data_IF_309391715871
#
_entry.id   IF_309391715871
#
_cell.length_a   1.000
_cell.length_b   1.000
_cell.length_c   1.000
_cell.angle_alpha   90.00
_cell.angle_beta   90.00
_cell.angle_gamma   90.00
#
_symmetry.space_group_name_H-M   'P 1'
#
loop_
_entity.id
_entity.type
_entity.pdbx_description
1 polymer ?
#
# COMPACT_ATOMS: atom_id res chain seq x y z
N UNK A 1 9.15 18.57 -15.43
CA UNK A 1 7.95 18.70 -14.43
C UNK A 1 7.37 16.86 -14.37
N UNK A 2 7.30 16.48 -13.61
CA UNK A 2 7.06 15.08 -13.70
C UNK A 2 5.35 15.20 -13.96
N UNK A 3 5.27 14.15 -14.45
CA UNK A 3 3.57 13.49 -14.64
C UNK A 3 2.99 12.23 -14.36
N UNK A 4 1.95 13.20 -13.78
CA UNK A 4 1.31 12.42 -12.25
C UNK A 4 0.11 11.68 -13.49
N UNK A 5 -0.25 10.29 -13.14
CA UNK A 5 -1.16 9.71 -13.74
C UNK A 5 -1.88 9.45 -12.27
N UNK A 6 -3.03 10.16 -12.45
CA UNK A 6 -4.19 10.43 -11.38
C UNK A 6 -5.28 9.20 -11.36
N UNK A 7 -5.87 8.43 -10.54
CA UNK A 7 -6.85 7.58 -10.47
C UNK A 7 -8.24 8.36 -10.79
N UNK A 8 -8.71 8.44 -11.53
CA UNK A 8 -10.30 8.68 -11.96
C UNK A 8 -11.03 9.24 -10.11
N UNK A 9 -11.44 10.47 -10.00
CA UNK A 9 -12.32 11.12 -9.27
C UNK A 9 -13.58 10.11 -8.66
N UNK A 10 -14.59 9.22 -9.75
CA UNK A 10 -15.23 8.39 -9.53
C UNK A 10 -14.77 6.81 -8.84
N UNK A 11 -13.33 6.89 -9.60
CA UNK A 11 -13.03 5.36 -8.71
C UNK A 11 -12.68 5.83 -7.38
N UNK A 12 -12.09 6.69 -7.29
CA UNK A 12 -11.55 7.38 -5.88
C UNK A 12 -13.15 6.83 -4.85
N UNK A 13 -14.06 7.91 -5.38
CA UNK A 13 -14.98 7.91 -4.56
C UNK A 13 -15.63 6.74 -4.34
N UNK A 14 -15.90 5.96 -5.31
CA UNK A 14 -16.02 4.25 -5.48
C UNK A 14 -15.43 3.73 -3.89
N UNK A 15 -14.42 3.73 -3.74
CA UNK A 15 -13.75 3.17 -2.67
C UNK A 15 -13.38 3.77 -2.02
N UNK A 16 -14.09 4.82 -1.39
CA UNK A 16 -14.24 5.87 -0.32
C UNK A 16 -15.52 5.58 0.31
N UNK A 17 -16.55 5.01 -0.24
CA UNK A 17 -17.45 4.60 0.24
C UNK A 17 -17.13 2.90 0.90
N UNK A 18 -16.51 2.21 0.11
CA UNK A 18 -16.62 0.65 0.46
C UNK A 18 -15.80 0.74 1.81
N UNK A 19 -14.37 1.66 1.60
CA UNK A 19 -13.01 1.36 2.85
C UNK A 19 -13.10 2.44 3.50
N UNK A 20 -13.68 3.31 3.24
CA UNK A 20 -14.11 5.03 4.20
C UNK A 20 -12.44 5.55 4.38
N UNK A 21 -12.83 5.57 5.61
CA UNK A 21 -11.22 6.27 6.85
C UNK A 21 -10.16 5.31 6.29
N UNK A 22 -9.86 4.25 5.95
CA UNK A 22 -8.63 3.04 5.35
C UNK A 22 -7.95 3.28 4.02
N UNK A 23 -9.13 3.96 3.51
CA UNK A 23 -8.68 4.44 2.09
C UNK A 23 -7.18 5.34 1.75
N UNK A 24 -5.93 5.39 1.16
CA UNK A 24 -5.13 6.15 0.94
C UNK A 24 -4.72 5.96 -0.16
N UNK A 25 -4.39 7.47 -0.97
CA UNK A 25 -3.70 7.52 -2.23
C UNK A 25 -1.90 7.09 -2.02
N UNK A 26 -1.52 6.59 -2.36
CA UNK A 26 0.03 6.12 -3.32
C UNK A 26 0.45 6.84 -4.17
N UNK A 27 1.83 7.40 -4.17
CA UNK A 27 2.04 8.12 -5.60
C UNK A 27 3.09 6.93 -5.67
N UNK A 28 3.65 6.32 -6.88
CA UNK A 28 4.93 5.56 -7.24
C UNK A 28 5.51 5.92 -8.29
N UNK A 29 6.61 6.15 -8.42
CA UNK A 29 7.57 6.47 -9.24
C UNK A 29 7.28 5.28 -10.46
N UNK A 30 7.28 5.52 -11.42
CA UNK A 30 7.00 4.49 -13.05
C UNK A 30 8.75 4.34 -12.93
N UNK A 31 9.26 5.43 -13.21
CA UNK A 31 10.44 5.36 -13.75
C UNK A 31 11.75 5.51 -12.20
N UNK A 32 13.48 4.96 -12.69
CA UNK A 32 14.44 5.60 -11.35
C UNK A 32 14.61 7.47 -11.70
N UNK A 33 13.93 8.14 -12.65
CA UNK A 33 13.97 9.21 -12.71
C UNK A 33 12.98 10.34 -11.88
N UNK A 34 11.69 9.53 -11.37
CA UNK A 34 10.60 9.80 -11.25
C UNK A 34 10.11 11.46 -12.27
N UNK A 35 10.24 10.94 -12.99
CA UNK A 35 9.58 11.73 -14.11
C UNK A 35 8.34 11.41 -14.43
N UNK A 36 7.87 9.76 -14.58
CA UNK A 36 6.51 9.66 -14.52
C UNK A 36 6.18 8.94 -12.99
N UNK A 37 4.77 10.04 -12.66
CA UNK A 37 3.86 8.91 -11.25
C UNK A 37 3.21 8.58 -11.59
N UNK A 38 2.57 7.40 -11.03
CA UNK A 38 1.62 6.66 -11.36
C UNK A 38 0.62 6.94 -9.57
N UNK A 39 -0.68 7.53 -9.82
CA UNK A 39 -1.47 6.98 -8.40
C UNK A 39 -2.05 6.11 -8.20
N UNK A 40 -2.02 5.19 -7.22
CA UNK A 40 -2.89 4.13 -6.58
C UNK A 40 -3.31 4.05 -5.16
N UNK A 41 -4.51 3.22 -5.09
CA UNK A 41 -5.17 3.05 -4.26
C UNK A 41 -5.19 2.08 -3.90
N UNK A 42 -4.53 2.52 -1.72
CA UNK A 42 -4.45 0.96 -0.71
C UNK A 42 -5.10 1.04 0.21
N UNK A 43 -5.37 0.23 1.05
CA UNK A 43 -6.02 0.14 2.37
C UNK A 43 -5.27 0.03 3.18
N UNK A 44 -5.18 0.70 4.62
CA UNK A 44 -4.46 0.72 5.39
C UNK A 44 -4.55 -0.98 6.05
N UNK A 45 -3.49 -1.98 6.25
CA UNK A 45 -3.44 -3.26 6.50
C UNK A 45 -4.37 -3.47 7.73
N UNK A 46 -4.66 -4.68 7.49
CA UNK A 46 -5.87 -5.48 8.83
C UNK A 46 -4.50 -5.80 9.84
N UNK A 47 -4.70 -5.93 10.83
CA UNK A 47 -4.23 -7.08 12.27
C UNK A 47 -3.81 -8.25 11.25
N UNK A 48 -4.60 -8.94 10.29
CA UNK A 48 -4.79 -10.02 10.39
C UNK A 48 -3.94 -10.11 9.07
N UNK A 49 -3.88 -9.14 7.97
CA UNK A 49 -2.82 -9.36 6.95
C UNK A 49 -1.69 -8.69 7.74
N UNK A 50 -1.50 -8.15 8.69
CA UNK A 50 0.13 -7.72 9.36
C UNK A 50 0.48 -9.23 9.76
N UNK A 51 -0.14 -9.89 10.57
CA UNK A 51 0.10 -11.36 11.26
C UNK A 51 0.38 -11.88 10.16
N UNK A 52 0.03 -12.00 8.81
CA UNK A 52 0.78 -13.27 7.74
C UNK A 52 1.65 -12.71 7.52
N UNK A 53 1.95 -11.60 7.43
CA UNK A 53 3.15 -10.85 6.56
C UNK A 53 4.23 -11.16 8.05
N UNK A 54 4.12 -10.71 8.92
CA UNK A 54 4.69 -10.81 10.28
C UNK A 54 5.27 -12.11 10.64
N UNK A 55 4.86 -13.19 10.17
CA UNK A 55 4.92 -14.71 10.20
C UNK A 55 5.87 -14.83 9.14
N UNK A 56 6.13 -14.58 7.99
CA UNK A 56 6.78 -14.82 6.68
C UNK A 56 8.09 -14.35 6.64
N UNK A 57 8.17 -12.82 7.43
CA UNK A 57 8.95 -11.66 7.05
C UNK A 57 10.57 -12.14 7.38
N UNK A 58 10.66 -13.11 8.12
CA UNK A 58 12.23 -13.67 8.54
C UNK A 58 12.47 -14.99 7.50
N UNK A 59 10.78 -15.86 7.18
CA UNK A 59 10.92 -16.93 6.74
C UNK A 59 11.02 -17.22 5.07
N UNK A 60 10.32 -16.79 4.66
CA UNK A 60 9.91 -15.87 3.24
C UNK A 60 9.61 -14.75 2.83
N UNK A 61 10.87 -14.02 3.02
CA UNK A 61 10.22 -12.04 3.22
C UNK A 61 9.68 -11.46 1.47
N UNK A 62 9.89 -12.62 0.43
CA UNK A 62 9.02 -12.16 -1.13
C UNK A 62 7.42 -12.52 -0.53
N UNK A 63 7.06 -14.09 -0.05
CA UNK A 63 5.98 -14.28 0.34
C UNK A 63 5.38 -13.26 1.00
N UNK A 64 5.98 -12.18 2.34
CA UNK A 64 5.53 -11.33 3.20
C UNK A 64 5.35 -10.44 2.12
N UNK A 65 6.23 -9.75 1.27
CA UNK A 65 5.92 -8.65 0.64
C UNK A 65 4.66 -8.84 -0.03
N UNK A 66 4.50 -10.15 -0.67
CA UNK A 66 3.20 -10.38 -1.70
C UNK A 66 1.97 -10.26 -1.00
N UNK A 67 2.09 -10.71 0.27
CA UNK A 67 1.15 -10.81 1.27
C UNK A 67 0.18 -8.84 1.74
N UNK A 68 1.52 -8.60 1.86
CA UNK A 68 0.78 -7.00 2.28
C UNK A 68 0.35 -6.39 0.78
N UNK A 69 1.07 -6.21 -0.47
CA UNK A 69 0.69 -5.88 -1.45
C UNK A 69 -0.58 -6.26 -2.38
N UNK A 70 -0.38 -7.61 -1.83
CA UNK A 70 -1.79 -8.25 -2.88
C UNK A 70 -3.21 -8.06 -1.77
N UNK A 71 -2.93 -7.98 -0.60
CA UNK A 71 -4.19 -7.80 0.39
C UNK A 71 -4.67 -5.98 0.53
N UNK A 72 -3.66 -5.15 0.65
CA UNK A 72 -4.03 -3.77 0.72
C UNK A 72 -4.49 -3.04 -0.74
N UNK A 73 -3.82 -3.71 -1.67
CA UNK A 73 -4.02 -2.14 -3.39
C UNK A 73 -4.91 -2.67 -3.97
N UNK A 74 -5.82 -2.03 -4.10
CA UNK A 74 -7.16 -2.04 -4.66
C UNK A 74 -7.08 -1.09 -6.45
N UNK A 75 -6.35 -0.54 -6.92
CA UNK A 75 -6.23 -0.47 -8.30
C UNK A 75 -4.89 -0.35 -8.81
N UNK A 76 -4.81 -0.52 -9.90
CA UNK A 76 -3.58 -0.94 -10.90
C UNK A 76 -2.71 -2.04 -10.44
N UNK A 77 -3.41 -3.16 -9.58
CA UNK A 77 -2.81 -4.30 -9.05
C UNK A 77 -2.21 -5.01 -10.12
N UNK A 78 -2.79 -5.64 -11.29
CA UNK A 78 -1.90 -6.04 -12.32
C UNK A 78 -0.43 -5.17 -12.69
N UNK A 79 -0.64 -3.99 -13.22
CA UNK A 79 0.52 -3.34 -13.04
C UNK A 79 1.62 -3.37 -12.56
N UNK A 80 1.31 -3.11 -10.94
CA UNK A 80 2.28 -2.72 -9.73
C UNK A 80 2.86 -4.52 -9.27
N UNK A 81 2.26 -5.54 -9.65
CA UNK A 81 2.36 -6.90 -9.71
C UNK A 81 3.72 -7.54 -10.62
N UNK A 82 3.41 -6.88 -11.50
CA UNK A 82 4.41 -6.54 -12.85
C UNK A 82 5.43 -6.40 -13.30
N UNK A 83 5.68 -5.35 -12.43
CA UNK A 83 7.13 -4.70 -12.55
C UNK A 83 7.62 -4.03 -11.00
N UNK A 84 9.32 -4.71 -10.72
CA UNK A 84 9.45 -4.63 -9.68
C UNK A 84 10.08 -3.62 -8.95
N UNK A 85 9.86 -1.91 -9.93
CA UNK A 85 10.04 -0.86 -8.93
C UNK A 85 8.74 -0.27 -8.52
N UNK A 86 7.77 -0.53 -9.35
CA UNK A 86 6.60 0.03 -8.66
C UNK A 86 5.76 -0.82 -7.45
N UNK A 87 6.08 -2.42 -7.50
CA UNK A 87 6.06 -3.11 -6.39
C UNK A 87 6.88 -2.77 -5.15
N UNK A 88 7.91 -2.69 -5.15
CA UNK A 88 8.58 -2.13 -4.19
C UNK A 88 8.85 -1.09 -3.44
N UNK A 89 8.52 -0.24 -4.34
CA UNK A 89 7.78 1.02 -4.10
C UNK A 89 6.26 1.01 -3.24
N UNK A 90 5.58 0.61 -4.05
CA UNK A 90 3.83 0.17 -3.37
C UNK A 90 4.29 -0.89 -2.05
N UNK A 91 5.29 -1.66 -1.58
CA UNK A 91 5.57 -2.43 -0.58
C UNK A 91 5.89 -1.38 0.84
N UNK A 92 6.67 -0.42 0.56
CA UNK A 92 7.27 0.47 1.43
C UNK A 92 6.09 1.45 2.14
N UNK A 93 5.87 1.65 0.49
CA UNK A 93 4.60 2.92 1.25
C UNK A 93 3.62 2.67 2.02
N UNK A 94 3.20 0.77 1.60
CA UNK A 94 2.11 -0.10 2.91
C UNK A 94 2.61 -0.06 4.02
N UNK A 95 4.05 -0.91 4.27
CA UNK A 95 4.79 -0.81 5.65
C UNK A 95 4.49 0.81 6.05
N UNK A 96 4.75 1.37 5.82
CA UNK A 96 4.45 2.88 6.22
C UNK A 96 2.79 3.03 6.91
N UNK A 97 2.08 2.45 6.32
CA UNK A 97 0.69 3.08 6.68
C UNK A 97 -0.06 1.18 7.93
N UNK A 98 0.92 0.96 8.23
CA UNK A 98 1.31 -0.04 9.51
C UNK A 98 0.30 0.79 10.42
N UNK A 99 -0.49 0.71 11.16
CA UNK A 99 -0.91 1.06 11.81
C UNK A 99 -0.02 0.91 13.57
N UNK A 100 0.37 1.70 14.05
CA UNK A 100 1.25 1.70 15.12
C UNK A 100 1.28 2.49 16.71
N UNK A 101 -0.10 2.47 16.83
CA UNK A 101 -0.26 2.83 18.21
C UNK A 101 -0.08 2.61 19.33
N UNK A 102 0.87 4.14 20.05
CA UNK A 102 1.25 4.13 21.26
C UNK A 102 0.28 3.75 22.47
N UNK A 103 1.34 3.12 23.39
CA UNK A 103 -0.43 2.56 24.32
C UNK A 103 0.52 3.59 25.81
N UNK A 104 -0.43 3.81 26.08
CA UNK A 104 -0.22 4.85 28.19
C UNK A 104 0.01 3.89 29.07
N UNK A 105 0.87 3.92 30.18
CA UNK A 105 0.51 3.02 31.38
C UNK A 105 -0.41 3.89 32.01
N UNK A 106 -0.63 3.01 32.58
CA UNK A 106 -2.39 3.33 33.63
C UNK A 106 -1.87 4.16 35.00
N UNK A 107 -2.13 3.98 35.86
CA UNK A 107 -1.80 4.10 37.48
C UNK A 107 -2.96 3.74 37.48
N UNK A 108 -2.36 2.48 38.72
CA UNK A 108 -3.29 1.42 39.75
C UNK A 108 -3.55 2.15 41.36
#
# INVERSE_FOLDING_TARGET
MSNTIYVSEEVKEQYKKEHGAKLRSLLLPKDDFDNEIIEVLAVVPSRNVVGQYLKFVNADPKKAQDILVKNTLVTHKEEVLADDGLFLAAFGLIVDLIPMRQGKFGKV
#
